data_IF_462704757277
#
_entry.id   IF_462704757277
#
_cell.length_a   1.000
_cell.length_b   1.000
_cell.length_c   1.000
_cell.angle_alpha   90.00
_cell.angle_beta   90.00
_cell.angle_gamma   90.00
#
_symmetry.space_group_name_H-M   'P 1'
#
loop_
_entity.id
_entity.type
_entity.pdbx_description
1 polymer ?
#
# COMPACT_ATOMS: atom_id res chain seq x y z
N UNK A 1 41.13 -8.69 0.82
CA UNK A 1 40.44 -8.30 -0.27
C UNK A 1 39.32 -9.20 0.24
N UNK A 2 38.50 -8.45 1.07
CA UNK A 2 36.63 -9.33 0.65
C UNK A 2 36.38 -9.70 -0.60
N UNK A 3 36.67 -10.31 -0.53
CA UNK A 3 35.19 -11.31 -1.88
C UNK A 3 34.14 -10.94 -1.92
N UNK A 4 33.76 -10.09 -2.62
CA UNK A 4 32.07 -9.64 -2.69
C UNK A 4 31.46 -10.75 -3.23
N UNK A 5 30.64 -11.32 -1.88
CA UNK A 5 29.98 -12.41 -2.46
C UNK A 5 28.81 -11.54 -4.18
N UNK A 6 29.07 -12.35 -5.16
CA UNK A 6 27.83 -12.36 -6.34
C UNK A 6 26.55 -11.83 -6.22
N UNK A 7 26.18 -10.97 -6.11
CA UNK A 7 24.59 -10.21 -6.32
C UNK A 7 23.39 -11.49 -6.83
N UNK A 8 22.56 -11.88 -6.04
CA UNK A 8 21.77 -12.94 -6.16
C UNK A 8 21.11 -12.34 -7.35
N UNK A 9 20.56 -13.01 -8.50
CA UNK A 9 19.39 -12.24 -9.29
C UNK A 9 18.67 -13.85 -9.50
N UNK A 10 17.34 -13.62 -9.67
CA UNK A 10 16.80 -15.08 -10.13
C UNK A 10 16.87 -15.40 -11.43
N UNK A 11 17.07 -17.10 -12.08
CA UNK A 11 17.70 -17.30 -13.01
C UNK A 11 16.55 -17.81 -14.06
N UNK A 12 16.05 -17.32 -15.35
CA UNK A 12 15.07 -17.34 -15.82
C UNK A 12 14.34 -19.23 -15.44
N UNK A 13 15.52 -19.99 -15.56
CA UNK A 13 14.90 -21.59 -15.31
C UNK A 13 14.26 -21.98 -14.22
N UNK A 14 14.58 -20.64 -13.04
CA UNK A 14 14.31 -20.96 -11.72
C UNK A 14 12.71 -20.45 -11.32
N UNK A 15 12.30 -18.99 -12.49
CA UNK A 15 11.43 -18.55 -12.13
C UNK A 15 10.14 -19.30 -13.09
N UNK A 16 10.54 -20.22 -14.32
CA UNK A 16 9.81 -20.99 -14.94
C UNK A 16 9.65 -22.60 -13.93
N UNK A 17 10.35 -23.03 -13.38
CA UNK A 17 10.53 -23.66 -12.14
C UNK A 17 9.24 -23.76 -11.21
N UNK A 18 9.59 -22.37 -10.77
CA UNK A 18 8.44 -21.74 -9.95
C UNK A 18 6.97 -21.02 -10.93
N UNK A 19 7.20 -20.90 -11.87
CA UNK A 19 5.57 -20.78 -12.81
C UNK A 19 4.96 -21.89 -12.30
N UNK A 20 5.86 -23.59 -12.87
CA UNK A 20 5.62 -24.60 -12.90
C UNK A 20 4.75 -25.60 -11.44
N UNK A 21 5.75 -25.13 -10.62
CA UNK A 21 5.33 -24.94 -9.06
C UNK A 21 3.79 -24.61 -8.23
N UNK A 22 3.40 -23.55 -9.33
CA UNK A 22 2.14 -22.82 -9.15
C UNK A 22 1.31 -22.91 -9.88
N UNK A 23 1.38 -24.05 -10.57
CA UNK A 23 0.08 -24.31 -11.34
C UNK A 23 -0.75 -25.13 -10.38
N UNK A 24 -1.94 -24.42 -10.73
CA UNK A 24 -2.87 -25.18 -9.76
C UNK A 24 -3.26 -24.27 -8.64
N UNK A 25 -2.05 -23.98 -8.49
CA UNK A 25 -2.08 -23.32 -6.41
C UNK A 25 -2.47 -21.41 -7.24
N UNK A 26 -1.73 -21.09 -7.60
CA UNK A 26 -1.26 -19.35 -8.03
C UNK A 26 -2.45 -19.43 -9.62
N UNK A 27 -3.62 -17.99 -9.55
CA UNK A 27 -4.12 -17.83 -10.88
C UNK A 27 -3.28 -17.25 -11.57
N UNK A 28 -3.45 -17.99 -12.76
CA UNK A 28 -3.03 -16.83 -14.19
C UNK A 28 -4.04 -15.56 -14.33
N UNK A 29 -4.02 -14.55 -13.16
CA UNK A 29 -4.39 -13.53 -13.34
C UNK A 29 -4.57 -12.70 -14.72
N UNK A 30 -5.39 -12.12 -15.17
CA UNK A 30 -5.40 -10.86 -16.58
C UNK A 30 -4.40 -10.33 -15.96
N UNK A 31 -4.52 -10.11 -17.68
CA UNK A 31 -3.90 -8.37 -17.93
C UNK A 31 -4.83 -7.54 -18.59
N UNK A 32 -5.42 -6.69 -18.19
CA UNK A 32 -6.40 -6.03 -18.97
C UNK A 32 -6.48 -4.83 -18.73
N UNK A 33 -6.82 -4.24 -19.92
CA UNK A 33 -7.03 -2.98 -20.35
C UNK A 33 -8.08 -2.13 -19.55
N UNK A 34 -7.17 -0.99 -18.99
CA UNK A 34 -8.33 0.34 -18.58
C UNK A 34 -8.87 0.88 -19.24
N UNK A 35 -10.02 1.00 -19.76
CA UNK A 35 -10.26 2.17 -20.85
C UNK A 35 -10.78 3.44 -20.61
N UNK A 36 -11.15 3.79 -19.13
CA UNK A 36 -11.19 5.12 -18.72
C UNK A 36 -9.74 5.80 -18.76
N UNK A 37 -8.60 5.46 -18.09
CA UNK A 37 -7.33 5.65 -17.53
C UNK A 37 -6.86 5.77 -19.06
N UNK A 38 -7.07 4.71 -20.08
CA UNK A 38 -6.01 4.74 -21.46
C UNK A 38 -6.98 6.00 -22.21
N UNK A 39 -8.15 6.04 -21.85
CA UNK A 39 -8.40 7.57 -22.51
C UNK A 39 -7.77 9.00 -21.89
N UNK A 40 -8.03 8.98 -20.53
CA UNK A 40 -7.18 9.84 -19.72
C UNK A 40 -6.37 10.05 -19.81
N UNK A 41 -4.97 9.44 -20.16
CA UNK A 41 -3.80 9.44 -20.49
C UNK A 41 -3.60 8.88 -21.85
N UNK A 42 -3.99 9.06 -22.92
CA UNK A 42 -3.68 8.94 -24.20
C UNK A 42 -2.63 7.76 -24.38
N UNK A 43 -3.36 6.82 -24.18
CA UNK A 43 -1.87 5.98 -23.64
C UNK A 43 -2.90 3.92 -23.37
N UNK A 44 -2.03 3.54 -23.81
CA UNK A 44 -2.83 1.88 -23.64
C UNK A 44 -2.54 1.67 -22.28
N UNK A 45 -3.36 1.98 -21.37
CA UNK A 45 -3.41 0.89 -20.26
C UNK A 45 -3.63 -0.21 -19.51
N UNK A 46 -2.63 -0.79 -18.91
CA UNK A 46 -2.81 -2.41 -18.79
C UNK A 46 -3.40 -2.61 -17.29
N UNK A 47 -3.89 -3.30 -16.72
CA UNK A 47 -3.54 -3.55 -15.50
C UNK A 47 -3.11 -5.50 -15.13
N UNK A 48 -1.57 -5.04 -14.51
CA UNK A 48 -1.69 -6.90 -14.06
C UNK A 48 -2.51 -7.24 -12.67
N UNK A 49 -3.71 -8.04 -12.86
CA UNK A 49 -4.56 -8.50 -11.38
C UNK A 49 -4.77 -8.94 -10.26
N UNK A 50 -2.71 -8.74 -9.75
CA UNK A 50 -3.16 -9.94 -9.09
C UNK A 50 -4.00 -9.36 -7.68
N UNK A 51 -5.03 -8.94 -7.18
CA UNK A 51 -6.04 -9.08 -6.39
C UNK A 51 -6.76 -9.56 -6.83
N UNK A 52 -7.01 -10.52 -7.65
CA UNK A 52 -7.86 -11.49 -8.14
C UNK A 52 -6.97 -13.15 -7.90
N UNK A 53 -6.33 -12.97 -7.19
CA UNK A 53 -5.94 -14.22 -6.24
C UNK A 53 -6.39 -14.70 -5.60
N UNK A 54 -6.61 -15.94 -5.04
CA UNK A 54 -7.59 -16.62 -4.03
C UNK A 54 -7.03 -16.09 -2.67
N UNK A 55 -6.22 -15.70 -2.32
CA UNK A 55 -5.83 -14.59 -1.14
C UNK A 55 -5.63 -13.08 -1.31
N UNK A 56 -6.12 -12.84 -2.46
CA UNK A 56 -6.93 -11.78 -3.16
C UNK A 56 -5.49 -10.38 -2.80
N UNK A 57 -4.07 -11.07 -3.37
CA UNK A 57 -3.18 -10.51 -3.28
C UNK A 57 -2.00 -11.78 -4.25
N UNK A 58 -0.58 -11.00 -4.66
CA UNK A 58 0.03 -11.63 -5.14
C UNK A 58 1.15 -12.93 -4.65
N UNK A 59 1.18 -12.44 -3.10
CA UNK A 59 1.88 -13.25 -2.00
C UNK A 59 1.82 -14.25 -1.46
N UNK A 60 0.62 -15.26 -2.14
CA UNK A 60 0.63 -16.56 -2.46
C UNK A 60 1.75 -16.86 -3.47
N UNK A 61 1.73 -16.29 -4.14
CA UNK A 61 2.98 -16.82 -5.24
C UNK A 61 4.50 -17.48 -4.73
N UNK A 62 5.20 -16.43 -4.29
CA UNK A 62 6.34 -16.57 -3.04
C UNK A 62 6.08 -17.17 -2.11
N UNK A 63 5.18 -17.47 -1.19
CA UNK A 63 5.05 -18.48 0.05
C UNK A 63 4.68 -19.72 -0.09
N UNK A 64 3.95 -20.01 -1.07
CA UNK A 64 3.92 -21.00 -2.04
C UNK A 64 5.21 -21.74 -2.21
N UNK A 65 5.67 -21.41 -3.42
CA UNK A 65 6.99 -21.26 -3.85
C UNK A 65 8.10 -21.64 -2.56
N UNK A 66 8.33 -20.88 -1.74
CA UNK A 66 9.15 -21.27 -1.13
C UNK A 66 8.89 -22.74 0.00
N UNK A 67 7.49 -22.71 0.03
CA UNK A 67 7.21 -23.40 1.20
C UNK A 67 7.36 -24.98 0.55
N UNK A 68 7.38 -24.52 -0.79
CA UNK A 68 6.85 -26.00 -1.71
C UNK A 68 8.79 -26.58 -1.93
N UNK A 69 9.41 -25.94 -1.79
CA UNK A 69 11.15 -26.47 -1.62
C UNK A 69 11.12 -26.81 0.16
N UNK A 70 10.79 -26.49 1.10
CA UNK A 70 11.33 -27.28 2.32
C UNK A 70 11.47 -28.65 2.14
N UNK A 71 12.46 -29.12 2.81
CA UNK A 71 12.72 -30.39 2.98
C UNK A 71 11.98 -31.13 4.12
N UNK A 72 11.61 -32.78 3.81
CA UNK A 72 10.74 -33.29 4.72
C UNK A 72 10.79 -33.06 6.01
N UNK A 73 12.45 -32.70 6.77
CA UNK A 73 11.97 -32.84 7.59
C UNK A 73 11.62 -31.15 8.53
N UNK A 74 12.24 -30.02 7.32
CA UNK A 74 11.32 -28.89 7.96
C UNK A 74 10.15 -28.86 7.58
N UNK A 75 9.26 -29.44 6.70
CA UNK A 75 7.72 -29.40 6.89
C UNK A 75 7.27 -30.48 8.45
N UNK A 76 7.93 -31.16 9.01
CA UNK A 76 7.58 -31.70 9.78
C UNK A 76 7.64 -30.71 11.43
N UNK A 77 8.92 -29.87 11.10
CA UNK A 77 8.97 -29.19 12.25
C UNK A 77 8.31 -27.61 12.05
N UNK A 78 7.36 -27.53 10.73
CA UNK A 78 6.87 -26.90 10.96
C UNK A 78 7.30 -25.16 10.14
N UNK A 79 6.82 -24.47 10.02
CA UNK A 79 6.86 -22.84 9.66
C UNK A 79 6.32 -22.00 10.60
N UNK A 80 7.01 -20.82 10.53
CA UNK A 80 6.65 -19.74 11.47
C UNK A 80 6.78 -18.45 10.13
N UNK A 81 5.82 -17.64 10.48
CA UNK A 81 5.82 -16.04 10.05
C UNK A 81 5.31 -15.02 10.52
N UNK A 82 5.79 -13.70 10.89
CA UNK A 82 5.26 -12.43 11.23
C UNK A 82 4.83 -11.80 10.48
N UNK A 83 2.96 -11.86 10.16
CA UNK A 83 2.67 -10.59 9.37
C UNK A 83 1.18 -10.81 9.65
N UNK A 84 0.22 -9.29 9.58
CA UNK A 84 -1.09 -9.36 9.74
C UNK A 84 -1.62 -9.68 8.30
N UNK A 85 -1.12 -9.10 7.12
CA UNK A 85 -2.00 -8.91 6.17
C UNK A 85 -1.39 -9.94 5.10
N UNK A 86 -1.23 -9.52 3.71
CA UNK A 86 -1.07 -10.50 2.86
C UNK A 86 -0.40 -11.55 2.90
N UNK A 87 0.96 -11.07 3.23
CA UNK A 87 1.79 -12.73 3.49
C UNK A 87 1.14 -13.52 4.25
N UNK A 88 0.28 -12.83 5.66
CA UNK A 88 -0.15 -14.36 6.47
C UNK A 88 -1.06 -14.99 5.46
N UNK A 89 -1.75 -14.30 4.98
CA UNK A 89 -2.71 -15.01 4.13
C UNK A 89 -2.45 -16.07 3.11
N UNK A 90 -1.22 -15.59 2.16
CA UNK A 90 -0.35 -16.94 1.31
C UNK A 90 0.34 -17.54 2.04
N UNK A 91 0.66 -17.09 3.36
CA UNK A 91 0.91 -18.46 4.01
C UNK A 91 0.13 -19.15 4.62
N UNK A 92 -0.52 -18.99 5.01
CA UNK A 92 -1.87 -19.77 5.82
C UNK A 92 -2.54 -20.68 4.88
N UNK A 93 -2.83 -20.07 3.40
CA UNK A 93 -3.06 -20.80 2.16
C UNK A 93 -2.26 -21.99 1.84
N UNK A 94 -0.94 -21.56 2.26
CA UNK A 94 0.17 -22.88 1.55
C UNK A 94 0.15 -23.85 2.47
N UNK A 95 0.14 -23.29 3.92
CA UNK A 95 0.23 -24.31 4.97
C UNK A 95 -1.09 -25.28 4.75
N UNK A 96 -2.36 -25.09 4.66
CA UNK A 96 -3.19 -25.90 4.51
C UNK A 96 -3.05 -27.08 2.86
N UNK A 97 -2.75 -26.09 1.84
CA UNK A 97 -2.43 -26.59 0.94
C UNK A 97 -1.62 -27.67 0.78
N UNK A 98 0.04 -27.31 1.53
CA UNK A 98 1.06 -28.33 1.72
C UNK A 98 0.75 -29.48 3.04
N UNK A 99 0.05 -29.47 3.31
CA UNK A 99 -0.73 -29.71 4.87
C UNK A 99 0.73 -29.80 5.79
N UNK A 100 1.40 -28.81 6.02
CA UNK A 100 2.47 -28.19 6.88
C UNK A 100 1.97 -26.91 8.30
N UNK A 101 2.25 -27.73 9.56
CA UNK A 101 1.63 -26.73 10.40
C UNK A 101 2.19 -25.44 9.88
N UNK A 102 1.62 -24.30 10.40
CA UNK A 102 2.40 -22.77 10.55
C UNK A 102 2.03 -22.08 11.77
N UNK A 103 2.94 -21.04 12.84
CA UNK A 103 2.38 -20.39 13.41
C UNK A 103 2.85 -18.85 12.79
N UNK A 104 1.43 -18.17 13.17
CA UNK A 104 1.52 -16.81 12.53
C UNK A 104 1.21 -15.63 13.07
N UNK A 105 2.75 -14.90 13.72
CA UNK A 105 2.55 -13.68 14.33
C UNK A 105 1.90 -12.58 14.33
N UNK A 106 1.45 -12.29 14.91
CA UNK A 106 0.45 -10.76 14.62
C UNK A 106 0.71 -9.71 16.02
N UNK A 107 0.74 -8.40 15.55
CA UNK A 107 0.97 -7.43 16.67
C UNK A 107 -0.84 -6.84 17.39
N UNK A 108 -0.78 -6.55 18.48
CA UNK A 108 -2.12 -7.03 19.05
C UNK A 108 -2.90 -5.71 18.61
N UNK A 109 -2.67 -4.93 17.72
CA UNK A 109 -3.89 -3.39 17.37
C UNK A 109 -3.78 -4.23 16.19
N UNK A 110 -3.52 -5.25 15.55
CA UNK A 110 -4.11 -6.25 14.30
C UNK A 110 -5.74 -6.47 14.28
N UNK A 111 -6.31 -5.39 12.97
CA UNK A 111 -8.01 -5.96 13.11
C UNK A 111 -8.40 -7.61 13.29
N UNK A 112 -9.71 -7.94 14.11
CA UNK A 112 -10.11 -9.35 13.83
C UNK A 112 -10.34 -9.67 12.32
N UNK A 113 -11.16 -8.62 11.38
CA UNK A 113 -11.17 -9.52 10.30
C UNK A 113 -9.96 -9.67 9.21
N UNK A 114 -8.51 -9.40 9.61
CA UNK A 114 -7.47 -9.68 9.44
C UNK A 114 -7.42 -11.02 9.69
N UNK A 115 -7.51 -11.41 10.90
CA UNK A 115 -7.28 -12.61 11.89
C UNK A 115 -8.14 -13.37 11.30
N UNK A 116 -9.06 -13.14 11.40
CA UNK A 116 -10.49 -14.35 10.38
C UNK A 116 -9.98 -14.45 8.93
N UNK A 117 -9.49 -13.55 8.63
CA UNK A 117 -9.48 -13.93 7.26
C UNK A 117 -8.30 -15.14 6.88
N UNK A 118 -7.27 -14.39 7.95
CA UNK A 118 -6.00 -15.76 8.00
C UNK A 118 -6.21 -17.19 8.45
N UNK A 119 -7.38 -16.57 9.73
CA UNK A 119 -8.10 -18.25 9.46
C UNK A 119 -8.56 -19.44 8.85
N UNK A 120 -9.66 -18.41 7.95
CA UNK A 120 -10.45 -18.89 7.16
C UNK A 120 -9.34 -19.56 6.01
N UNK A 121 -8.21 -19.39 5.51
CA UNK A 121 -7.62 -19.36 4.47
C UNK A 121 -6.39 -20.81 5.20
N UNK A 122 -6.36 -20.90 5.81
CA UNK A 122 -5.34 -21.89 6.83
C UNK A 122 -5.92 -23.19 7.21
N UNK A 123 -7.01 -22.67 8.09
CA UNK A 123 -7.81 -23.60 8.83
C UNK A 123 -7.22 -24.05 10.02
N UNK A 124 -7.60 -25.92 9.68
CA UNK A 124 -6.67 -26.42 10.68
C UNK A 124 -5.30 -26.56 11.30
N UNK A 125 -4.44 -25.94 9.85
CA UNK A 125 -3.00 -25.66 9.48
C UNK A 125 -2.04 -25.00 10.29
N UNK A 126 -3.14 -23.51 11.24
CA UNK A 126 -2.39 -22.51 11.43
C UNK A 126 -2.36 -22.48 12.96
N UNK A 127 -1.61 -21.95 13.27
CA UNK A 127 -1.50 -20.93 14.73
C UNK A 127 -1.71 -19.91 14.55
N UNK A 128 -2.18 -19.27 15.27
CA UNK A 128 -2.36 -17.19 15.07
C UNK A 128 -1.86 -17.20 16.62
N UNK A 129 -0.78 -16.69 16.62
CA UNK A 129 -0.30 -15.64 18.07
C UNK A 129 -0.06 -14.68 17.84
N UNK A 130 -0.65 -13.35 19.00
CA UNK A 130 -0.69 -12.33 19.32
C UNK A 130 -0.29 -11.82 20.34
N UNK A 131 0.87 -10.85 19.99
CA UNK A 131 2.39 -11.00 20.34
C UNK A 131 2.95 -9.43 19.77
N UNK A 132 3.13 -8.73 21.27
CA UNK A 132 3.80 -6.96 21.02
C UNK A 132 3.05 -6.05 20.71
N UNK A 133 3.08 -5.02 20.66
CA UNK A 133 1.95 -3.75 20.34
C UNK A 133 2.59 -3.53 18.73
N UNK A 134 3.58 -3.90 18.38
CA UNK A 134 4.59 -3.63 17.32
C UNK A 134 4.86 -4.67 16.01
N UNK A 135 4.83 -4.65 14.86
CA UNK A 135 5.18 -5.68 14.14
C UNK A 135 6.41 -5.94 13.99
N UNK A 136 7.69 -4.90 14.82
CA UNK A 136 8.52 -5.78 15.01
C UNK A 136 8.57 -6.74 16.54
N UNK A 137 7.66 -6.10 17.30
CA UNK A 137 7.88 -6.94 18.25
C UNK A 137 7.61 -8.93 17.61
N UNK A 138 6.14 -8.60 17.18
CA UNK A 138 5.91 -10.14 16.41
C UNK A 138 7.26 -10.70 15.43
N UNK A 139 7.67 -9.48 14.96
CA UNK A 139 8.97 -10.03 14.27
C UNK A 139 9.32 -11.13 15.14
N UNK A 140 10.28 -10.47 16.32
CA UNK A 140 11.08 -10.81 17.07
C UNK A 140 10.47 -11.93 17.78
N UNK A 141 9.38 -11.92 18.59
CA UNK A 141 8.77 -12.96 19.08
C UNK A 141 8.61 -14.54 18.27
N UNK A 142 8.41 -14.08 16.39
CA UNK A 142 8.21 -14.99 15.89
C UNK A 142 9.95 -15.41 15.28
N UNK A 143 11.12 -14.94 15.74
CA UNK A 143 12.12 -15.50 15.14
C UNK A 143 13.05 -16.13 16.33
N UNK A 144 12.63 -15.75 17.69
CA UNK A 144 12.67 -16.50 18.79
C UNK A 144 11.96 -18.06 18.83
N UNK A 145 10.68 -18.20 18.33
CA UNK A 145 10.56 -19.46 18.20
C UNK A 145 10.82 -20.37 17.16
N UNK A 146 11.41 -19.81 15.82
CA UNK A 146 12.20 -20.50 15.05
C UNK A 146 13.44 -21.04 15.57
N UNK A 147 13.94 -20.33 16.49
CA UNK A 147 14.85 -20.38 16.95
C UNK A 147 14.80 -21.85 17.72
N UNK A 148 14.37 -21.62 18.77
CA UNK A 148 14.07 -22.48 19.91
C UNK A 148 12.91 -23.75 19.69
N UNK A 149 12.46 -23.98 18.45
CA UNK A 149 11.32 -24.98 17.79
C UNK A 149 12.49 -25.41 16.48
N UNK A 150 13.20 -24.90 16.14
CA UNK A 150 13.91 -25.26 14.79
C UNK A 150 12.92 -25.44 13.77
N UNK A 151 12.20 -24.68 13.77
CA UNK A 151 10.94 -23.72 12.51
C UNK A 151 11.75 -23.40 11.43
N UNK A 152 11.18 -23.24 10.11
CA UNK A 152 11.66 -22.23 9.19
C UNK A 152 10.47 -21.38 8.98
N UNK A 153 11.87 -19.77 9.10
CA UNK A 153 11.03 -18.82 8.95
C UNK A 153 10.70 -18.46 7.41
N UNK A 154 9.28 -17.89 7.32
CA UNK A 154 8.86 -18.15 5.92
C UNK A 154 8.88 -16.46 5.65
N UNK A 155 9.86 -15.68 4.89
CA UNK A 155 10.06 -13.84 5.00
C UNK A 155 9.46 -13.43 3.99
N UNK A 156 8.30 -12.10 4.27
CA UNK A 156 7.24 -11.78 3.52
C UNK A 156 8.24 -11.51 2.13
N UNK A 157 9.39 -10.74 1.75
CA UNK A 157 10.15 -10.36 0.42
C UNK A 157 11.45 -11.26 0.43
N UNK A 158 12.47 -11.10 1.49
CA UNK A 158 14.04 -11.33 1.51
C UNK A 158 14.07 -12.48 1.35
N UNK A 159 13.93 -13.21 0.32
CA UNK A 159 14.39 -14.94 0.35
C UNK A 159 14.26 -15.03 -1.39
N UNK A 160 15.35 -15.78 -1.85
CA UNK A 160 15.64 -15.98 -3.54
C UNK A 160 14.23 -16.96 -3.96
N UNK A 161 13.57 -18.15 -3.17
CA UNK A 161 12.40 -18.49 -3.72
C UNK A 161 11.13 -17.62 -3.25
N UNK A 162 11.03 -17.01 -2.62
CA UNK A 162 9.95 -16.21 -2.67
C UNK A 162 10.28 -15.17 -4.10
N UNK A 163 10.98 -14.05 -4.00
CA UNK A 163 11.78 -13.16 -5.25
C UNK A 163 11.29 -14.62 -6.49
N UNK A 164 11.64 -15.55 -6.69
CA UNK A 164 11.19 -16.67 -8.09
C UNK A 164 9.59 -16.64 -7.61
N UNK A 165 9.12 -16.92 -7.00
CA UNK A 165 7.75 -16.82 -7.23
C UNK A 165 7.29 -15.75 -7.47
N UNK A 166 7.06 -14.56 -7.19
CA UNK A 166 7.15 -13.43 -7.15
C UNK A 166 7.54 -13.10 -8.39
N UNK A 167 8.28 -13.19 -9.36
CA UNK A 167 8.99 -13.10 -10.33
C UNK A 167 8.41 -14.11 -11.69
N UNK A 168 7.10 -14.78 -11.66
CA UNK A 168 6.29 -15.45 -12.57
C UNK A 168 5.23 -14.70 -12.74
N UNK A 169 4.85 -13.24 -11.52
CA UNK A 169 4.07 -12.50 -12.21
C UNK A 169 4.59 -12.03 -13.50
N UNK A 170 5.87 -11.47 -13.58
CA UNK A 170 6.68 -10.34 -14.89
C UNK A 170 6.56 -11.53 -15.90
N UNK A 171 6.43 -13.34 -15.77
CA UNK A 171 6.52 -13.85 -17.34
C UNK A 171 4.92 -13.95 -17.64
N UNK A 172 3.99 -13.89 -16.63
CA UNK A 172 2.74 -14.03 -17.05
C UNK A 172 2.27 -12.56 -17.87
N UNK A 173 2.83 -11.62 -17.67
CA UNK A 173 2.37 -10.20 -18.17
C UNK A 173 3.01 -10.39 -19.76
N UNK A 174 4.28 -10.86 -20.00
CA UNK A 174 5.16 -10.74 -21.14
C UNK A 174 4.45 -11.93 -21.62
N UNK A 175 3.80 -13.21 -21.60
CA UNK A 175 2.91 -14.11 -22.01
C UNK A 175 1.81 -13.78 -22.67
N UNK A 176 0.86 -12.45 -21.64
CA UNK A 176 -0.20 -12.30 -22.05
C UNK A 176 -0.19 -11.30 -22.76
N UNK A 177 0.85 -10.33 -23.32
CA UNK A 177 0.85 -9.39 -24.33
C UNK A 177 1.48 -9.91 -25.64
N UNK A 178 1.38 -9.72 -26.68
CA UNK A 178 2.55 -9.29 -28.23
C UNK A 178 3.00 -8.19 -28.38
N UNK A 179 2.76 -7.18 -28.24
CA UNK A 179 2.75 -5.78 -27.95
C UNK A 179 4.12 -5.24 -26.62
N UNK A 180 5.15 -4.29 -27.27
CA UNK A 180 6.16 -3.91 -26.49
C UNK A 180 5.14 -3.23 -25.49
N UNK A 181 6.32 -3.75 -24.10
CA UNK A 181 5.62 -2.95 -22.88
C UNK A 181 6.63 -1.59 -22.60
N UNK A 182 6.41 -0.44 -22.89
CA UNK A 182 7.16 0.63 -22.38
C UNK A 182 7.51 1.20 -21.26
N UNK A 183 6.51 0.78 -19.96
CA UNK A 183 6.36 1.13 -18.98
C UNK A 183 5.77 -0.09 -18.24
N UNK A 184 6.33 -0.28 -17.00
CA UNK A 184 5.97 -1.11 -16.01
C UNK A 184 5.89 -0.27 -15.04
N UNK A 185 4.83 0.13 -13.79
CA UNK A 185 4.72 0.87 -12.33
C UNK A 185 4.63 -0.79 -11.65
N UNK A 186 5.23 -0.71 -10.89
CA UNK A 186 5.72 -2.02 -9.56
C UNK A 186 5.61 -1.38 -8.72
N UNK A 187 4.77 -1.69 -7.30
CA UNK A 187 4.63 -1.10 -5.78
C UNK A 187 5.99 -1.80 -5.15
N UNK A 188 6.51 -0.57 -4.72
CA UNK A 188 7.56 -0.98 -3.39
C UNK A 188 7.29 -1.19 -2.41
N UNK A 189 7.47 -2.46 -1.53
CA UNK A 189 7.46 -2.45 0.16
C UNK A 189 8.75 -3.25 0.55
N UNK A 190 9.11 -4.05 0.32
CA UNK A 190 9.96 -4.67 0.95
C UNK A 190 10.94 -5.11 -0.05
N UNK A 191 9.99 -4.80 -1.06
CA UNK A 191 10.88 -4.93 -2.64
C UNK A 191 10.68 -6.47 -3.21
N UNK A 192 10.52 -7.41 -2.82
CA UNK A 192 10.27 -8.67 -3.10
C UNK A 192 9.64 -9.04 -4.81
N UNK A 193 8.31 -8.27 -4.87
CA UNK A 193 7.67 -8.01 -6.17
C UNK A 193 8.55 -7.24 -7.47
N UNK A 194 8.84 -6.65 -7.18
CA UNK A 194 9.91 -5.62 -8.04
C UNK A 194 11.14 -6.09 -8.05
N UNK A 195 11.92 -6.78 -7.54
CA UNK A 195 13.14 -7.56 -7.95
C UNK A 195 12.68 -8.88 -8.86
N UNK A 196 11.62 -9.45 -8.31
CA UNK A 196 11.22 -10.78 -9.28
C UNK A 196 10.72 -10.12 -10.73
N UNK A 197 9.65 -9.35 -10.52
CA UNK A 197 9.60 -8.86 -12.48
C UNK A 197 10.81 -7.92 -12.88
N UNK A 198 11.41 -6.95 -11.97
CA UNK A 198 12.66 -6.42 -12.40
C UNK A 198 13.19 -7.40 -13.55
N UNK A 199 14.20 -8.46 -12.63
CA UNK A 199 14.91 -9.47 -12.94
C UNK A 199 14.18 -10.12 -14.54
N UNK A 200 13.26 -10.52 -14.68
CA UNK A 200 12.39 -11.33 -15.90
C UNK A 200 12.58 -10.11 -16.72
N UNK A 201 11.66 -8.56 -16.60
CA UNK A 201 11.64 -7.47 -18.05
C UNK A 201 13.35 -7.39 -18.64
N UNK A 202 14.28 -7.31 -16.84
CA UNK A 202 15.94 -6.96 -17.85
C UNK A 202 16.33 -8.79 -18.34
N UNK A 203 15.96 -9.16 -18.68
CA UNK A 203 16.15 -10.83 -19.44
C UNK A 203 15.41 -10.53 -20.94
N UNK A 204 14.05 -10.25 -20.48
CA UNK A 204 12.90 -10.68 -21.90
C UNK A 204 12.53 -9.16 -22.45
N UNK A 205 12.62 -8.07 -22.16
CA UNK A 205 12.47 -7.16 -22.58
C UNK A 205 12.71 -5.87 -21.71
N UNK A 206 14.52 -6.04 -21.95
CA UNK A 206 15.19 -5.36 -21.72
C UNK A 206 14.98 -3.30 -21.60
N UNK A 207 14.05 -3.24 -22.73
CA UNK A 207 13.60 -1.65 -23.16
C UNK A 207 12.62 -1.45 -22.41
N UNK A 208 11.85 -2.05 -21.51
CA UNK A 208 10.80 -1.61 -20.97
C UNK A 208 11.30 -0.72 -19.63
N UNK A 209 10.98 0.13 -19.40
CA UNK A 209 11.16 1.04 -18.05
C UNK A 209 10.54 0.98 -16.99
N UNK A 210 11.12 0.10 -15.85
CA UNK A 210 10.10 -0.03 -14.75
C UNK A 210 10.60 1.06 -13.80
N UNK A 211 9.56 1.50 -13.50
CA UNK A 211 9.52 2.75 -12.26
C UNK A 211 8.86 1.84 -11.16
N UNK A 212 10.05 1.65 -9.95
CA UNK A 212 9.25 1.75 -8.47
C UNK A 212 8.39 2.31 -7.97
N UNK A 213 7.34 2.30 -7.41
CA UNK A 213 6.12 3.31 -6.90
C UNK A 213 6.45 2.64 -4.74
N UNK A 214 6.81 3.93 -4.11
CA UNK A 214 6.13 3.83 -2.54
C UNK A 214 5.53 4.75 -2.42
N UNK A 215 5.07 4.52 -1.52
CA UNK A 215 4.05 5.75 -0.45
C UNK A 215 4.90 6.88 0.25
N UNK A 216 4.43 8.02 0.11
CA UNK A 216 5.86 9.36 0.24
C UNK A 216 6.15 9.16 1.91
N UNK A 217 5.21 8.41 2.76
CA UNK A 217 5.43 8.04 4.67
C UNK A 217 6.00 6.76 4.55
N UNK A 218 6.55 5.95 3.12
CA UNK A 218 7.45 5.15 3.78
C UNK A 218 8.67 4.86 2.40
N UNK A 219 9.19 5.69 2.35
CA UNK A 219 10.21 5.75 0.64
C UNK A 219 11.43 5.09 0.94
N UNK A 220 11.04 3.76 1.87
CA UNK A 220 12.59 2.60 2.07
C UNK A 220 13.84 2.55 0.96
N UNK A 221 13.19 2.56 -0.08
CA UNK A 221 13.72 1.60 -1.70
C UNK A 221 14.44 3.02 -2.29
N UNK A 222 13.81 4.02 -2.14
CA UNK A 222 14.09 5.36 -2.60
C UNK A 222 15.37 5.78 -1.72
N UNK A 223 14.84 5.92 -0.52
CA UNK A 223 16.16 6.57 0.18
C UNK A 223 17.38 5.64 0.43
N UNK A 224 17.21 4.31 0.28
CA UNK A 224 18.30 3.43 0.11
C UNK A 224 19.03 3.30 -0.84
N UNK A 225 18.60 3.66 -2.16
CA UNK A 225 19.45 4.09 -3.31
C UNK A 225 19.74 5.31 -3.32
N UNK A 226 19.11 6.24 -2.45
CA UNK A 226 19.99 7.63 -3.04
C UNK A 226 21.09 7.43 -1.76
N UNK A 227 20.89 6.72 -0.81
CA UNK A 227 22.21 6.65 0.20
C UNK A 227 23.45 5.34 -0.58
N UNK A 228 23.22 4.83 -1.80
CA UNK A 228 23.97 3.75 -2.12
C UNK A 228 23.89 2.55 -1.17
N UNK A 229 23.32 2.72 0.25
CA UNK A 229 23.41 1.34 1.22
C UNK A 229 21.69 1.42 1.57
N UNK A 230 21.07 0.03 2.03
CA UNK A 230 20.04 -0.26 2.32
C UNK A 230 20.30 0.20 3.96
N UNK A 231 19.20 1.42 3.68
CA UNK A 231 18.81 2.21 5.02
C UNK A 231 17.45 1.90 5.74
N UNK A 232 17.83 2.11 7.07
CA UNK A 232 16.24 1.79 7.51
C UNK A 232 15.81 2.97 7.72
N UNK A 233 14.59 3.47 7.70
CA UNK A 233 13.79 4.97 8.62
C UNK A 233 13.36 4.88 9.52
N UNK A 234 13.87 6.07 10.28
CA UNK A 234 13.43 6.18 11.82
C UNK A 234 12.08 6.18 11.99
N UNK A 235 10.97 6.73 11.18
CA UNK A 235 9.73 6.51 11.48
C UNK A 235 9.26 6.32 10.17
N UNK A 236 8.14 5.75 9.96
CA UNK A 236 6.86 5.61 8.51
C UNK A 236 5.87 5.71 8.57
N UNK A 237 4.84 6.53 7.77
CA UNK A 237 3.65 6.31 7.87
C UNK A 237 3.18 4.50 7.60
N UNK A 238 2.48 4.39 8.52
CA UNK A 238 1.39 2.70 8.29
C UNK A 238 0.89 2.65 7.43
N UNK A 239 0.05 3.63 6.45
CA UNK A 239 -1.35 3.92 6.25
C UNK A 239 -1.38 2.81 5.33
N UNK A 240 -0.03 2.90 4.30
CA UNK A 240 -0.20 2.14 2.77
C UNK A 240 0.32 0.81 3.75
N UNK A 241 -0.06 -0.03 4.54
CA UNK A 241 0.01 -1.41 5.06
C UNK A 241 0.51 -2.90 4.37
N UNK A 242 0.74 -3.06 3.32
CA UNK A 242 1.05 -3.49 2.15
C UNK A 242 2.26 -3.28 1.23
N UNK A 243 2.53 -2.09 1.57
CA UNK A 243 3.93 -1.50 0.92
C UNK A 243 4.70 -0.69 2.13
N UNK A 244 4.16 0.10 3.55
CA UNK A 244 5.05 0.63 4.37
C UNK A 244 5.90 -0.16 5.07
N UNK A 245 7.15 -0.09 4.76
CA UNK A 245 8.14 -1.08 5.79
C UNK A 245 9.30 -0.08 5.87
N UNK A 246 10.26 -0.22 7.08
CA UNK A 246 10.85 0.73 7.36
C UNK A 246 12.52 0.43 6.74
N UNK A 247 12.86 -0.94 6.49
CA UNK A 247 13.63 -1.34 5.50
C UNK A 247 13.54 -2.45 4.66
N UNK A 248 13.67 -2.14 3.45
CA UNK A 248 13.74 -3.39 2.50
C UNK A 248 14.40 -4.50 2.65
N UNK A 249 14.59 -5.32 2.04
CA UNK A 249 15.50 -6.57 2.32
C UNK A 249 16.47 -6.59 0.99
N UNK A 250 17.55 -7.08 2.04
CA UNK A 250 19.11 -6.98 1.66
C UNK A 250 19.45 -7.50 -0.01
N UNK A 251 18.85 -8.71 -0.35
CA UNK A 251 19.02 -8.76 -1.96
C UNK A 251 17.87 -8.04 -2.47
N UNK A 252 16.94 -8.02 -2.37
CA UNK A 252 15.79 -6.69 -3.06
C UNK A 252 16.14 -5.26 -3.36
N UNK A 253 17.18 -4.82 -1.95
CA UNK A 253 17.85 -3.70 -2.28
C UNK A 253 18.88 -3.79 -3.22
N UNK A 254 19.75 -4.73 -3.54
CA UNK A 254 20.46 -5.18 -4.74
C UNK A 254 20.07 -5.39 -6.13
N UNK A 255 18.88 -6.24 -6.03
CA UNK A 255 18.35 -6.45 -7.30
C UNK A 255 17.93 -4.93 -8.23
N UNK A 256 17.03 -4.08 -6.52
CA UNK A 256 15.89 -2.98 -7.46
C UNK A 256 17.31 -1.74 -7.35
N UNK A 257 18.16 -1.81 -7.18
CA UNK A 257 19.01 -0.41 -7.46
C UNK A 257 19.96 -0.32 -8.90
N UNK A 258 19.62 -2.10 -9.09
CA UNK A 258 20.71 -2.07 -10.97
C UNK A 258 19.58 -2.24 -12.01
N UNK A 259 18.22 -2.73 -11.42
CA UNK A 259 17.06 -3.07 -12.59
C UNK A 259 16.18 -1.93 -12.42
N UNK A 260 15.49 -1.07 -11.94
CA UNK A 260 14.77 -0.04 -11.84
C UNK A 260 14.99 1.07 -12.35
N UNK A 261 14.22 1.30 -13.22
CA UNK A 261 14.67 2.41 -13.95
C UNK A 261 14.59 4.34 -13.22
N UNK A 262 13.69 3.93 -12.26
CA UNK A 262 13.66 4.69 -11.19
C UNK A 262 12.63 4.20 -10.17
N UNK A 263 12.75 4.76 -9.05
CA UNK A 263 12.29 4.76 -7.82
C UNK A 263 11.14 6.23 -7.60
N UNK A 264 9.80 5.95 -7.59
CA UNK A 264 9.43 7.48 -7.19
C UNK A 264 8.22 7.15 -5.41
N UNK A 265 8.01 8.33 -5.02
CA UNK A 265 6.90 8.23 -4.39
C UNK A 265 5.63 8.87 -5.05
N UNK A 266 4.97 8.72 -4.00
CA UNK A 266 3.54 9.16 -3.93
C UNK A 266 2.73 8.89 -2.88
N UNK A 267 1.94 10.50 -2.34
CA UNK A 267 1.49 10.51 -1.50
C UNK A 267 0.10 10.04 -1.09
N UNK A 268 -0.14 9.39 0.00
CA UNK A 268 -1.17 9.33 0.54
C UNK A 268 -2.81 9.84 0.06
N UNK A 269 -2.77 10.74 0.17
CA UNK A 269 -4.02 11.44 -0.25
C UNK A 269 -4.24 11.35 -1.80
N UNK A 270 -3.30 10.84 -2.62
CA UNK A 270 -3.24 11.06 -3.97
C UNK A 270 -3.93 9.35 -3.94
N UNK A 271 -3.29 8.49 -3.43
CA UNK A 271 -3.34 7.33 -3.45
C UNK A 271 -5.16 6.53 -3.03
N UNK A 272 -5.05 7.31 -1.60
CA UNK A 272 -6.48 7.04 -1.49
C UNK A 272 -7.91 8.24 -2.99
N UNK A 273 -7.49 8.96 -3.64
CA UNK A 273 -8.09 9.68 -4.59
C UNK A 273 -8.43 8.20 -5.76
N UNK A 274 -6.95 7.85 -5.80
CA UNK A 274 -6.97 6.58 -6.58
C UNK A 274 -7.93 5.48 -6.54
N UNK A 275 -7.78 5.00 -5.03
CA UNK A 275 -9.24 3.87 -4.88
C UNK A 275 -10.30 4.26 -5.01
N UNK A 276 -10.99 5.52 -4.52
CA UNK A 276 -12.35 5.89 -4.88
C UNK A 276 -12.71 5.95 -6.63
N UNK A 277 -11.57 6.66 -7.06
CA UNK A 277 -11.56 6.51 -8.50
C UNK A 277 -11.84 5.51 -9.40
N UNK A 278 -11.23 4.03 -8.68
CA UNK A 278 -11.32 2.77 -9.27
C UNK A 278 -12.60 2.09 -9.05
N UNK A 279 -13.06 2.21 -7.50
CA UNK A 279 -13.96 1.95 -7.07
C UNK A 279 -15.62 2.90 -7.68
N UNK A 280 -15.46 4.06 -8.07
CA UNK A 280 -16.61 4.39 -8.56
C UNK A 280 -16.74 4.49 -9.77
N UNK A 281 -15.76 4.21 -11.14
CA UNK A 281 -15.64 4.80 -12.11
C UNK A 281 -15.44 2.95 -12.62
N UNK A 282 -14.78 1.88 -12.25
CA UNK A 282 -14.31 0.83 -12.69
C UNK A 282 -15.13 -0.66 -11.84
N UNK A 283 -15.40 -0.41 -10.78
CA UNK A 283 -16.14 -1.15 -9.82
C UNK A 283 -15.13 -1.88 -9.34
N UNK A 284 -13.23 -1.35 -8.85
CA UNK A 284 -12.48 -2.14 -8.89
C UNK A 284 -12.26 -1.72 -7.11
N UNK A 285 -12.61 -3.01 -6.46
CA UNK A 285 -12.25 -2.85 -4.81
C UNK A 285 -10.63 -3.19 -4.57
N UNK A 286 -9.18 -2.20 -4.42
CA UNK A 286 -7.91 -2.33 -4.19
C UNK A 286 -7.85 -1.84 -2.24
N UNK A 287 -6.87 -2.66 -2.16
CA UNK A 287 -5.84 -1.88 -0.66
C UNK A 287 -5.35 -0.96 -1.03
N UNK A 288 -4.55 -0.14 -0.50
CA UNK A 288 -4.02 0.98 -0.53
C UNK A 288 -2.43 0.67 -1.41
N UNK A 289 -1.60 -0.54 -0.71
CA UNK A 289 -0.80 -0.73 -1.82
C UNK A 289 -1.40 -1.73 -2.99
N UNK A 290 -2.47 -1.38 -3.67
CA UNK A 290 -3.04 -2.13 -4.55
C UNK A 290 -2.90 -1.44 -5.39
N UNK A 291 -3.43 0.12 -5.08
CA UNK A 291 -3.65 1.01 -5.67
C UNK A 291 -2.56 1.96 -6.52
N UNK A 292 -1.54 1.77 -5.48
CA UNK A 292 -0.32 2.77 -5.35
C UNK A 292 0.57 2.97 -7.12
N UNK A 293 0.75 1.65 -8.04
CA UNK A 293 1.21 1.19 -9.08
C UNK A 293 0.55 2.75 -10.25
N UNK A 294 -1.00 2.72 -9.89
CA UNK A 294 -2.13 3.44 -11.00
C UNK A 294 -2.05 4.51 -10.34
N UNK A 295 -1.77 5.13 -9.18
CA UNK A 295 -1.48 6.44 -8.74
C UNK A 295 -0.37 7.34 -8.97
N UNK A 296 0.50 6.52 -9.53
CA UNK A 296 1.94 7.25 -10.16
C UNK A 296 1.78 7.80 -11.22
N UNK A 297 0.99 7.14 -12.46
CA UNK A 297 0.44 7.29 -13.57
C UNK A 297 0.46 9.04 -13.74
N UNK A 298 -0.64 9.61 -12.70
CA UNK A 298 -0.43 11.34 -12.96
C UNK A 298 1.05 11.91 -12.93
N UNK A 299 2.05 11.39 -12.24
CA UNK A 299 3.29 11.88 -12.68
C UNK A 299 4.04 11.79 -13.65
N UNK A 300 3.61 10.60 -14.74
CA UNK A 300 4.14 10.52 -16.02
C UNK A 300 3.34 10.75 -17.58
N UNK A 301 2.54 11.78 -16.89
CA UNK A 301 1.34 12.23 -18.37
C UNK A 301 1.83 12.38 -19.63
N UNK A 302 2.92 13.04 -19.92
CA UNK A 302 3.61 13.34 -20.71
C UNK A 302 4.14 12.01 -21.41
N UNK A 303 5.00 11.46 -20.24
CA UNK A 303 6.12 10.29 -21.00
C UNK A 303 5.43 9.14 -21.49
N UNK A 304 4.26 9.01 -20.70
CA UNK A 304 3.10 7.51 -20.81
C UNK A 304 2.40 7.96 -22.24
N UNK A 305 2.26 9.26 -23.15
CA UNK A 305 0.88 9.20 -23.56
C UNK A 305 1.62 8.66 -25.17
N UNK A 306 0.97 8.09 -25.85
CA UNK A 306 0.71 7.08 -26.65
C UNK A 306 1.58 5.50 -26.48
N UNK A 307 2.05 5.09 -25.38
CA UNK A 307 2.58 4.41 -24.93
C UNK A 307 2.26 3.03 -24.53
N UNK A 308 2.28 1.82 -24.52
CA UNK A 308 1.89 0.76 -24.10
C UNK A 308 2.20 0.48 -22.06
N UNK A 309 1.80 0.58 -20.98
CA UNK A 309 1.94 1.00 -19.62
C UNK A 309 1.37 0.07 -19.33
N UNK A 310 2.04 -0.84 -18.20
CA UNK A 310 1.29 -2.01 -17.50
C UNK A 310 1.57 -1.21 -15.60
N UNK A 311 0.10 -1.11 -15.31
CA UNK A 311 -0.03 -1.07 -13.68
C UNK A 311 0.00 -2.88 -13.18
N UNK A 312 0.77 -3.24 -12.37
CA UNK A 312 0.75 -3.94 -11.03
C UNK A 312 -0.55 -3.94 -9.75
N UNK A 313 -1.82 -3.94 -9.94
CA UNK A 313 -2.57 -3.94 -8.61
C UNK A 313 -2.24 -5.08 -7.84
N UNK A 314 -1.90 -4.54 -7.23
CA UNK A 314 -0.65 -6.21 -6.08
C UNK A 314 -1.96 -6.51 -4.89
N UNK A 315 -3.15 -6.46 -4.89
CA UNK A 315 -3.65 -6.85 -3.70
C UNK A 315 -5.33 -5.66 -3.64
N UNK A 316 -6.43 -6.64 -2.75
CA UNK A 316 -7.55 -5.97 -2.66
C UNK A 316 -8.01 -6.51 -1.37
N UNK A 317 -6.84 -6.76 -0.63
CA UNK A 317 -7.45 -7.01 1.17
C UNK A 317 -7.49 -5.71 1.88
N UNK A 318 -8.45 -5.12 1.41
CA UNK A 318 -9.01 -3.94 2.28
C UNK A 318 -9.86 -3.77 3.31
N UNK A 319 -9.84 -2.88 4.40
CA UNK A 319 -10.92 -3.28 5.19
C UNK A 319 -11.97 -2.02 5.14
N UNK A 320 -13.23 -2.61 4.81
CA UNK A 320 -14.21 -1.50 4.31
C UNK A 320 -14.12 -0.46 5.61
N UNK A 321 -13.94 -0.97 6.83
CA UNK A 321 -14.17 0.41 7.59
C UNK A 321 -13.39 1.60 7.07
N UNK A 322 -12.05 1.04 6.93
CA UNK A 322 -10.89 2.27 6.66
C UNK A 322 -11.89 2.88 5.56
N UNK A 323 -12.77 3.24 4.75
CA UNK A 323 -13.57 4.01 3.46
C UNK A 323 -13.48 5.56 4.08
N UNK A 324 -14.26 5.46 5.51
CA UNK A 324 -13.90 6.76 5.97
C UNK A 324 -12.78 7.73 5.63
N UNK A 325 -11.28 7.26 6.29
CA UNK A 325 -10.32 7.79 6.32
C UNK A 325 -9.55 7.75 4.96
N UNK A 326 -9.89 6.57 4.36
CA UNK A 326 -9.58 6.65 2.78
C UNK A 326 -10.50 8.03 2.15
N UNK A 327 -11.59 8.15 2.53
CA UNK A 327 -12.47 9.26 1.72
C UNK A 327 -11.58 10.69 2.37
N UNK A 328 -11.61 10.82 3.81
CA UNK A 328 -10.83 11.69 4.42
C UNK A 328 -9.63 12.62 3.73
N UNK A 329 -8.73 11.29 3.24
CA UNK A 329 -7.50 11.35 2.84
C UNK A 329 -7.46 12.09 1.59
N UNK A 330 -8.25 11.37 1.07
CA UNK A 330 -8.53 11.80 -0.77
C UNK A 330 -9.18 13.77 -0.56
N UNK A 331 -10.60 13.91 0.40
CA UNK A 331 -10.68 15.07 -0.10
C UNK A 331 -9.53 16.10 0.66
N UNK A 332 -8.87 16.19 1.89
CA UNK A 332 -7.83 16.94 2.10
C UNK A 332 -6.60 16.71 0.90
N UNK A 333 -6.53 15.86 0.68
CA UNK A 333 -5.17 15.81 -0.72
C UNK A 333 -5.67 17.17 -1.55
N UNK A 334 -7.11 16.79 -2.20
CA UNK A 334 -7.72 17.31 -3.44
C UNK A 334 -8.18 18.98 -2.73
N UNK A 335 -7.92 19.22 -1.58
CA UNK A 335 -8.24 20.57 -1.25
C UNK A 335 -9.25 21.25 -0.99
N UNK A 336 -10.49 20.16 -0.98
CA UNK A 336 -11.65 19.86 -0.49
C UNK A 336 -12.37 19.62 0.71
N UNK A 337 -11.32 19.07 1.83
CA UNK A 337 -11.78 19.13 2.71
C UNK A 337 -11.13 20.57 3.93
N UNK A 338 -11.25 20.83 4.53
CA UNK A 338 -10.75 21.65 5.62
C UNK A 338 -11.39 22.44 7.04
N UNK A 339 -10.54 21.72 8.26
CA UNK A 339 -10.74 22.13 9.19
C UNK A 339 -10.24 23.77 9.93
N UNK A 340 -11.33 24.57 10.49
CA UNK A 340 -11.00 25.61 11.27
C UNK A 340 -11.20 25.44 13.26
N UNK A 341 -10.24 26.81 13.29
CA UNK A 341 -10.87 26.54 14.75
C UNK A 341 -11.62 28.14 14.08
N UNK A 342 -13.15 28.10 14.67
CA UNK A 342 -14.20 29.04 14.36
C UNK A 342 -14.31 30.18 15.92
N UNK A 343 -14.17 31.54 15.95
CA UNK A 343 -14.33 32.18 16.69
C UNK A 343 -15.79 32.39 16.70
N UNK A 344 -16.50 31.92 17.39
CA UNK A 344 -17.94 31.68 17.80
C UNK A 344 -18.63 32.87 19.11
N UNK A 345 -19.03 34.50 18.86
CA UNK A 345 -19.21 35.74 19.46
C UNK A 345 -20.87 34.62 20.33
N UNK A 346 -20.24 34.47 21.86
CA UNK A 346 -21.59 33.77 22.59
C UNK A 346 -22.62 34.45 22.91
N UNK A 347 -23.23 34.90 22.11
CA UNK A 347 -24.39 35.59 21.76
C UNK A 347 -25.40 34.72 21.15
N UNK A 348 -26.53 34.53 21.32
CA UNK A 348 -27.42 34.37 20.44
C UNK A 348 -28.13 34.24 19.04
N UNK A 349 -27.70 33.32 18.14
CA UNK A 349 -27.70 33.70 16.76
C UNK A 349 -26.26 33.62 15.91
N UNK A 350 -25.36 33.47 16.77
CA UNK A 350 -23.84 33.49 16.50
C UNK A 350 -23.75 32.54 15.02
N UNK A 351 -24.66 31.17 15.83
CA UNK A 351 -24.13 29.92 14.66
C UNK A 351 -25.35 30.33 13.57
N UNK A 352 -26.28 30.90 13.53
CA UNK A 352 -26.88 31.15 12.45
C UNK A 352 -26.36 32.32 11.49
N UNK A 353 -26.24 33.32 12.04
CA UNK A 353 -25.10 34.08 11.53
C UNK A 353 -23.47 33.41 10.20
N UNK A 354 -23.14 32.09 11.29
CA UNK A 354 -21.64 31.78 10.96
C UNK A 354 -22.40 30.56 9.54
N UNK A 355 -23.93 29.97 9.42
CA UNK A 355 -24.17 29.45 8.31
C UNK A 355 -24.76 30.32 7.28
N UNK A 356 -25.38 31.15 7.14
CA UNK A 356 -25.98 31.93 6.63
C UNK A 356 -25.03 33.29 5.85
N UNK A 357 -24.32 33.81 6.78
CA UNK A 357 -23.42 34.78 5.95
C UNK A 357 -22.25 34.51 5.43
N UNK A 358 -21.42 33.10 6.29
CA UNK A 358 -20.26 32.71 6.36
C UNK A 358 -20.10 32.21 5.09
N UNK A 359 -20.97 30.39 5.34
CA UNK A 359 -20.54 29.64 3.76
C UNK A 359 -21.16 29.89 3.01
N UNK A 360 -21.03 29.41 1.76
CA UNK A 360 -21.05 29.03 0.65
C UNK A 360 -22.26 28.18 0.74
N UNK A 361 -23.18 28.13 -0.69
CA UNK A 361 -24.10 27.74 -0.99
C UNK A 361 -24.19 26.23 -1.04
N UNK A 362 -22.93 25.60 -1.07
CA UNK A 362 -22.51 24.42 -1.57
C UNK A 362 -21.43 23.69 -0.89
N UNK A 363 -21.38 24.40 0.76
CA UNK A 363 -20.26 23.91 1.86
C UNK A 363 -21.01 23.29 2.25
N UNK A 364 -20.74 22.35 2.99
CA UNK A 364 -20.80 20.97 4.14
C UNK A 364 -19.96 21.02 5.39
N UNK A 365 -21.44 21.36 6.30
CA UNK A 365 -20.33 20.90 7.35
C UNK A 365 -20.44 19.73 8.11
N UNK A 366 -19.12 19.38 7.42
CA UNK A 366 -18.91 17.74 8.31
C UNK A 366 -18.68 17.16 9.40
N UNK A 367 -18.13 18.47 10.68
CA UNK A 367 -17.47 18.14 11.39
C UNK A 367 -17.96 19.41 12.55
N UNK A 368 -18.31 19.20 13.61
CA UNK A 368 -18.91 20.84 14.38
C UNK A 368 -18.18 20.34 15.92
N UNK A 369 -17.68 20.98 16.15
CA UNK A 369 -17.64 20.33 17.87
C UNK A 369 -17.35 22.22 18.11
N UNK A 370 -18.50 22.46 19.19
CA UNK A 370 -18.73 24.00 19.70
C UNK A 370 -18.97 23.42 21.66
N UNK A 371 -18.12 23.91 21.99
CA UNK A 371 -17.82 23.98 23.87
C UNK A 371 -18.35 25.60 24.61
N UNK A 372 -19.55 25.52 25.12
CA UNK A 372 -19.77 27.40 25.47
C UNK A 372 -18.86 27.10 26.75
N UNK A 373 -17.95 28.42 26.59
CA UNK A 373 -17.51 28.50 28.15
C UNK A 373 -18.22 30.06 28.76
N UNK A 374 -18.14 29.64 30.03
CA UNK A 374 -18.64 30.70 30.91
C UNK A 374 -17.85 31.81 30.70
N UNK A 375 -17.75 33.15 31.09
CA UNK A 375 -16.88 34.17 31.30
C UNK A 375 -15.81 34.73 30.13
N UNK A 376 -15.96 34.44 28.92
CA UNK A 376 -15.54 35.24 27.60
C UNK A 376 -16.50 35.46 26.62
N UNK A 377 -16.19 36.17 26.03
CA UNK A 377 -16.48 37.08 24.98
C UNK A 377 -16.41 36.57 23.41
N UNK A 378 -15.96 35.79 23.57
CA UNK A 378 -15.66 34.80 22.53
C UNK A 378 -16.11 32.46 22.76
N UNK A 379 -16.34 31.97 22.25
CA UNK A 379 -16.33 30.59 22.20
C UNK A 379 -15.25 29.92 21.36
N UNK A 380 -14.31 29.20 21.09
CA UNK A 380 -13.52 28.47 19.95
C UNK A 380 -14.50 27.34 19.48
N UNK A 381 -14.78 27.02 18.52
CA UNK A 381 -15.25 25.31 17.65
C UNK A 381 -14.35 25.28 16.87
N UNK A 382 -14.10 23.90 16.67
CA UNK A 382 -13.47 22.98 15.53
C UNK A 382 -14.40 22.96 14.46
N UNK A 383 -14.54 23.00 13.51
CA UNK A 383 -15.77 23.34 12.50
C UNK A 383 -14.43 22.36 11.46
N UNK A 384 -15.23 21.19 10.75
CA UNK A 384 -14.57 20.88 9.43
C UNK A 384 -15.70 20.81 8.21
N UNK A 385 -15.03 21.66 7.23
CA UNK A 385 -15.72 22.09 5.96
C UNK A 385 -15.42 21.44 4.64
N UNK A 386 -16.05 20.43 4.20
CA UNK A 386 -16.48 20.45 2.81
C UNK A 386 -16.72 20.99 1.64
N UNK A 387 -15.84 21.70 0.68
CA UNK A 387 -16.27 22.44 -0.23
C UNK A 387 -16.53 21.63 -1.61
N UNK A 388 -17.11 22.48 -2.81
CA UNK A 388 -17.15 21.58 -4.16
C UNK A 388 -15.95 21.94 -4.59
N UNK A 389 -15.54 23.09 -4.49
CA UNK A 389 -14.20 23.11 -5.37
C UNK A 389 -13.45 23.99 -4.20
N UNK A 390 -11.50 23.64 -4.53
CA UNK A 390 -11.15 23.98 -4.06
C UNK A 390 -10.45 25.53 -3.75
N UNK A 391 -11.19 26.64 -5.04
CA UNK A 391 -11.20 27.69 -5.47
C UNK A 391 -12.20 28.57 -4.62
N UNK A 392 -13.36 27.62 -4.26
CA UNK A 392 -13.92 28.10 -2.90
C UNK A 392 -13.64 28.70 -1.71
N UNK A 393 -11.79 27.95 -1.02
CA UNK A 393 -11.24 28.28 0.07
C UNK A 393 -11.10 29.43 0.58
N UNK A 394 -9.99 30.17 -0.41
CA UNK A 394 -9.87 31.75 -0.10
C UNK A 394 -11.25 32.48 0.09
N UNK A 395 -12.04 32.48 -1.00
CA UNK A 395 -13.36 33.38 -0.64
C UNK A 395 -13.91 32.75 1.11
N UNK A 396 -13.83 31.36 1.12
CA UNK A 396 -14.46 31.48 2.83
C UNK A 396 -13.85 31.84 4.09
N UNK A 397 -12.30 31.73 4.06
CA UNK A 397 -11.57 32.49 4.68
C UNK A 397 -11.78 33.88 5.03
N UNK A 398 -11.52 34.38 3.64
CA UNK A 398 -11.93 35.98 3.20
C UNK A 398 -13.32 36.64 3.90
N UNK A 399 -14.44 35.94 4.07
CA UNK A 399 -15.67 36.34 4.91
C UNK A 399 -15.24 35.45 5.94
N UNK A 400 -14.61 34.51 6.73
CA UNK A 400 -14.77 34.30 7.92
C UNK A 400 -14.06 35.09 8.90
N UNK A 401 -12.87 36.06 8.40
CA UNK A 401 -11.95 37.45 8.76
C UNK A 401 -13.03 38.65 8.47
N UNK A 402 -13.95 39.07 7.68
CA UNK A 402 -14.32 39.88 7.65
C UNK A 402 -15.27 39.92 8.82
N UNK A 403 -15.80 39.29 8.80
CA UNK A 403 -16.73 38.66 10.21
C UNK A 403 -16.71 38.53 11.38
N UNK A 404 -15.16 38.36 11.71
CA UNK A 404 -14.66 38.41 13.16
C UNK A 404 -14.84 36.97 13.63
N UNK A 405 -14.93 35.61 12.23
CA UNK A 405 -15.73 34.37 13.23
C UNK A 405 -13.61 33.64 12.65
N UNK A 406 -12.91 34.04 11.92
CA UNK A 406 -11.92 33.34 11.56
C UNK A 406 -10.91 33.30 13.31
N UNK A 407 -10.46 32.20 13.29
CA UNK A 407 -9.44 31.71 14.75
C UNK A 407 -8.27 31.54 14.13
N UNK A 408 -8.52 30.10 13.76
CA UNK A 408 -7.21 29.29 13.05
C UNK A 408 -7.65 28.47 11.87
N UNK A 409 -6.40 27.89 10.34
CA UNK A 409 -6.62 27.31 10.08
C UNK A 409 -6.08 25.64 10.24
N UNK A 410 -6.08 24.74 10.87
CA UNK A 410 -5.75 23.71 11.28
C UNK A 410 -5.17 22.92 10.42
N UNK A 411 -5.47 22.80 8.92
CA UNK A 411 -4.56 21.60 7.63
C UNK A 411 -3.29 22.05 7.91
N UNK A 412 -2.75 23.62 7.67
CA UNK A 412 -0.91 24.00 8.02
C UNK A 412 -0.53 23.10 9.56
N UNK A 413 -1.57 22.97 10.40
CA UNK A 413 -0.92 22.34 11.57
C UNK A 413 -0.90 21.58 12.09
N UNK A 414 -0.16 20.40 11.68
CA UNK A 414 -0.08 18.91 11.93
C UNK A 414 0.00 18.46 13.26
N UNK A 415 0.12 19.42 14.07
CA UNK A 415 -0.11 19.31 15.79
C UNK A 415 -1.16 19.68 16.67
N UNK A 416 -2.09 20.28 15.78
CA UNK A 416 -3.37 20.63 16.38
C UNK A 416 -4.19 20.01 16.01
N UNK A 417 -3.87 19.92 14.30
CA UNK A 417 -5.02 18.82 13.72
C UNK A 417 -4.99 17.47 14.63
N UNK A 418 -3.83 16.83 15.05
CA UNK A 418 -4.01 15.52 15.54
C UNK A 418 -4.57 15.28 16.58
N UNK A 419 -4.44 16.82 17.40
CA UNK A 419 -5.15 16.52 18.79
C UNK A 419 -6.60 17.40 18.48
N UNK A 420 -7.22 17.62 17.70
CA UNK A 420 -8.66 18.55 17.46
C UNK A 420 -9.11 17.78 16.59
N UNK A 421 -8.77 16.91 15.64
CA UNK A 421 -9.52 16.33 14.80
C UNK A 421 -9.18 14.40 14.65
#
# INVERSE_FOLDING_TARGET
MMQTKPIYFPALESVQAAAKNLKGVAIKTPLSQNTNLSKQFGANILFKREDLQVVRSYKIRGAYNKMSFLSDDEKQRGIVCASAGNHAQGVALSCKLLAIKGTIFMPSPTPNQKIEQVKMFGEAFIDIVIEGDTFDDAFAAAKQECDTKKKTFIHPFNDEKVIEGQATVGLEILEQTKEKIDYLFVPVGGGGLSSGLSTIFKKLSPETKIIGVEPEGAPSMLTSINNKKNTALDKIDPFVDGAAVKKVGDLNFEICQKNLSQVITVPEGKICQTILDLYNKDAIVVEPAGALSIAALDFFTDEIKGKNVVCVVSGSNNDITRTAEIKERALLFANLKHYFIVKFPQRAGALKEFVVDILGPNDDITHFEYTKKNNRTNGAAVVGLQLKSSKDLAPLINRMKDNNFFGDYLNDKPDLFQFLV
#
